data_IF_704043807665
#
_entry.id   IF_704043807665
#
_cell.length_a   1.000
_cell.length_b   1.000
_cell.length_c   1.000
_cell.angle_alpha   90.00
_cell.angle_beta   90.00
_cell.angle_gamma   90.00
#
_symmetry.space_group_name_H-M   'P 1'
#
loop_
_entity.id
_entity.type
_entity.pdbx_description
1 polymer ?
#
# COMPACT_ATOMS: atom_id res chain seq x y z
N UNK A 1 -47.46 -10.23 20.52
CA UNK A 1 -47.26 -8.85 20.44
C UNK A 1 -46.08 -8.68 19.67
N UNK A 2 -45.75 -8.16 17.98
CA UNK A 2 -44.86 -7.48 17.35
C UNK A 2 -43.29 -8.06 17.22
N UNK A 3 -43.47 -9.07 16.67
CA UNK A 3 -42.09 -9.28 15.59
C UNK A 3 -41.92 -8.38 15.18
N UNK A 4 -40.39 -7.75 15.75
CA UNK A 4 -39.98 -6.05 15.14
C UNK A 4 -38.78 -6.91 14.26
N UNK A 5 -38.15 -6.72 13.11
CA UNK A 5 -37.23 -7.08 12.17
C UNK A 5 -35.86 -6.30 13.69
N UNK A 6 -35.58 -7.62 13.97
CA UNK A 6 -35.07 -7.57 15.35
C UNK A 6 -33.47 -6.34 15.46
N UNK A 7 -33.21 -6.13 14.12
CA UNK A 7 -32.11 -5.50 14.18
C UNK A 7 -31.97 -4.30 13.14
N UNK A 8 -33.22 -3.77 12.64
CA UNK A 8 -33.51 -2.56 11.97
C UNK A 8 -33.41 -1.54 13.07
N UNK A 9 -33.60 -1.18 13.85
CA UNK A 9 -33.48 -0.02 14.87
C UNK A 9 -31.95 0.30 14.62
N UNK A 10 -31.17 -0.85 14.74
CA UNK A 10 -29.59 -0.18 14.49
C UNK A 10 -28.95 0.22 13.25
N UNK A 11 -29.60 -0.29 12.15
CA UNK A 11 -29.54 0.00 10.80
C UNK A 11 -30.04 1.93 10.67
N UNK A 12 -31.11 1.64 11.18
CA UNK A 12 -31.85 2.99 11.17
C UNK A 12 -30.73 4.36 11.63
N UNK A 13 -30.74 3.74 13.02
CA UNK A 13 -29.99 4.68 13.76
C UNK A 13 -28.25 5.26 13.14
N UNK A 14 -27.56 3.88 12.65
CA UNK A 14 -26.14 4.30 11.87
C UNK A 14 -26.65 4.91 10.68
N UNK A 15 -27.62 4.81 9.92
CA UNK A 15 -28.04 5.34 8.73
C UNK A 15 -28.39 7.21 9.46
N UNK A 16 -29.22 7.11 10.48
CA UNK A 16 -29.60 8.62 10.53
C UNK A 16 -28.27 9.46 11.08
N UNK A 17 -27.68 8.77 12.08
CA UNK A 17 -26.03 9.14 12.27
C UNK A 17 -25.24 9.69 11.11
N UNK A 18 -25.31 8.92 10.03
CA UNK A 18 -24.33 9.00 9.48
C UNK A 18 -24.40 10.55 8.38
N UNK A 19 -26.02 11.39 8.41
CA UNK A 19 -26.18 11.96 8.06
C UNK A 19 -25.52 13.47 8.63
N UNK A 20 -25.09 13.26 9.72
CA UNK A 20 -24.23 14.41 10.54
C UNK A 20 -23.10 14.13 11.52
N UNK A 21 -22.46 13.30 11.05
CA UNK A 21 -21.31 12.55 11.54
C UNK A 21 -20.24 11.73 10.75
N UNK A 22 -19.04 11.45 10.64
CA UNK A 22 -18.00 10.97 10.32
C UNK A 22 -18.03 9.82 9.93
N UNK A 23 -17.76 8.75 9.17
CA UNK A 23 -17.31 6.96 9.20
C UNK A 23 -16.62 6.66 10.10
N UNK A 24 -15.79 7.31 11.04
CA UNK A 24 -14.42 6.97 12.11
C UNK A 24 -16.04 6.86 13.56
N UNK A 25 -16.45 8.13 13.52
CA UNK A 25 -17.59 8.00 14.57
C UNK A 25 -18.71 7.07 14.18
N UNK A 26 -19.02 6.94 13.42
CA UNK A 26 -19.64 5.62 13.24
C UNK A 26 -19.21 4.26 13.47
N UNK A 27 -18.11 4.00 12.79
CA UNK A 27 -17.00 2.81 13.18
C UNK A 27 -17.09 3.17 14.90
N UNK A 28 -16.65 3.76 15.55
CA UNK A 28 -17.18 3.68 17.25
C UNK A 28 -18.33 3.46 17.48
N UNK A 29 -19.42 3.63 16.90
CA UNK A 29 -20.76 3.83 16.88
C UNK A 29 -20.76 2.08 17.28
N UNK A 30 -20.32 1.69 16.01
CA UNK A 30 -21.13 -0.08 15.59
C UNK A 30 -20.05 -0.83 16.69
N UNK A 31 -19.07 -0.40 17.11
CA UNK A 31 -17.92 -1.05 17.80
C UNK A 31 -18.61 -1.18 19.62
N UNK A 32 -19.08 0.21 19.54
CA UNK A 32 -20.39 0.05 20.82
C UNK A 32 -21.47 -0.92 20.92
N UNK A 33 -21.99 -0.82 19.80
CA UNK A 33 -22.86 -1.70 19.73
C UNK A 33 -22.84 -3.33 19.96
N UNK A 34 -21.96 -3.41 19.13
CA UNK A 34 -21.09 -4.80 19.33
C UNK A 34 -20.74 -5.53 20.69
N UNK A 35 -19.97 -3.98 21.49
CA UNK A 35 -19.47 -4.23 22.57
C UNK A 35 -21.15 -4.85 24.02
N UNK A 36 -21.47 -3.78 23.80
CA UNK A 36 -23.24 -4.13 23.78
C UNK A 36 -24.07 -5.24 23.98
N UNK A 37 -23.83 -6.05 22.81
CA UNK A 37 -23.82 -7.55 22.67
C UNK A 37 -25.62 -7.46 22.30
N UNK A 38 -26.17 -6.23 22.34
CA UNK A 38 -27.33 -6.01 21.97
C UNK A 38 -27.61 -6.46 19.90
N UNK A 39 -27.16 -6.10 19.22
CA UNK A 39 -27.32 -7.09 17.91
C UNK A 39 -27.08 -8.01 17.40
N UNK A 40 -28.74 -8.78 17.39
CA UNK A 40 -28.46 -10.16 17.31
C UNK A 40 -27.76 -11.08 15.97
N UNK A 41 -27.99 -10.20 14.98
CA UNK A 41 -27.35 -10.30 13.62
C UNK A 41 -26.41 -8.98 13.09
N UNK A 42 -24.92 -8.96 13.92
CA UNK A 42 -24.30 -8.33 13.53
C UNK A 42 -23.92 -7.88 12.09
N UNK A 43 -23.28 -9.00 11.33
CA UNK A 43 -23.34 -9.56 10.14
C UNK A 43 -24.01 -9.11 8.88
N UNK A 44 -25.43 -8.90 9.38
CA UNK A 44 -27.24 -8.08 8.75
C UNK A 44 -26.39 -6.73 8.92
N UNK A 45 -26.53 -5.93 10.11
CA UNK A 45 -26.55 -4.89 10.21
C UNK A 45 -25.29 -4.00 9.37
N UNK A 46 -23.60 -4.86 9.60
CA UNK A 46 -22.94 -4.23 9.29
C UNK A 46 -22.98 -4.32 7.04
N UNK A 47 -23.13 -5.55 7.18
CA UNK A 47 -23.71 -5.66 5.16
C UNK A 47 -24.52 -4.82 4.76
N UNK A 48 -25.30 -3.57 5.55
CA UNK A 48 -26.85 -2.77 5.51
C UNK A 48 -26.08 -1.56 5.79
N UNK A 49 -24.99 -1.67 6.12
CA UNK A 49 -24.12 -0.01 7.03
C UNK A 49 -22.70 0.22 6.34
N UNK A 50 -22.03 -0.37 6.53
CA UNK A 50 -21.20 -0.67 5.76
C UNK A 50 -20.12 0.65 5.02
N UNK A 51 -21.20 0.99 4.22
CA UNK A 51 -20.91 2.32 2.97
C UNK A 51 -20.45 2.79 3.98
N UNK A 52 -21.61 3.44 4.73
CA UNK A 52 -21.70 4.85 6.07
C UNK A 52 -19.90 4.44 6.69
N UNK A 53 -19.90 3.70 7.18
CA UNK A 53 -18.93 3.22 8.06
C UNK A 53 -17.31 3.31 7.19
N UNK A 54 -17.49 3.33 5.92
CA UNK A 54 -15.98 3.32 5.00
C UNK A 54 -16.18 4.81 4.25
N UNK A 55 -17.20 5.97 4.28
CA UNK A 55 -16.84 6.66 3.76
C UNK A 55 -15.91 7.56 3.66
N UNK A 56 -15.18 7.92 5.02
CA UNK A 56 -14.06 8.76 5.12
C UNK A 56 -12.38 8.10 4.97
N UNK A 57 -12.85 6.60 4.82
CA UNK A 57 -11.05 5.84 4.80
C UNK A 57 -10.25 6.18 3.78
N UNK A 58 -11.12 6.11 2.49
CA UNK A 58 -10.29 6.90 1.43
C UNK A 58 -9.66 7.75 1.42
N UNK A 59 -10.06 9.00 1.58
CA UNK A 59 -9.95 10.17 2.27
C UNK A 59 -8.67 10.14 3.15
N UNK A 60 -9.23 9.61 4.47
CA UNK A 60 -7.76 9.15 5.88
C UNK A 60 -7.04 8.98 5.09
N UNK A 61 -6.63 7.62 3.94
CA UNK A 61 -5.62 6.62 3.50
C UNK A 61 -4.78 7.90 2.53
N UNK A 62 -5.71 8.92 1.55
CA UNK A 62 -5.04 9.67 0.83
C UNK A 62 -4.12 10.41 1.76
N UNK A 63 -4.59 10.80 2.71
CA UNK A 63 -3.91 11.90 3.41
C UNK A 63 -2.32 11.37 4.31
N UNK A 64 -2.74 9.84 4.63
CA UNK A 64 -2.08 9.18 5.79
C UNK A 64 -0.76 8.54 4.56
N UNK A 65 -0.79 8.29 3.41
CA UNK A 65 -0.11 7.92 2.80
C UNK A 65 0.75 8.92 1.80
N UNK A 66 0.26 10.36 2.14
CA UNK A 66 0.48 11.12 0.88
C UNK A 66 0.30 11.18 -0.61
N UNK A 67 -1.01 10.08 -0.61
CA UNK A 67 -0.78 9.84 -2.04
C UNK A 67 -2.84 10.49 -2.56
N UNK A 68 -2.73 11.25 -4.08
CA UNK A 68 -3.76 11.75 -3.57
C UNK A 68 -5.15 10.72 -5.01
N UNK A 69 -4.09 10.14 -5.75
CA UNK A 69 -4.14 9.18 -6.87
C UNK A 69 -5.02 7.85 -5.95
N UNK A 70 -4.92 7.77 -5.22
CA UNK A 70 -5.39 6.28 -4.24
C UNK A 70 -6.39 6.07 -5.05
N UNK A 71 -6.40 4.97 -5.05
CA UNK A 71 -8.45 4.14 -5.52
C UNK A 71 -7.92 2.98 -4.60
N UNK A 72 -9.40 3.03 -3.67
CA UNK A 72 -9.16 1.43 -2.88
C UNK A 72 -10.85 1.09 -3.74
N UNK A 73 -10.90 -0.44 -3.67
CA UNK A 73 -11.93 -1.16 -4.13
C UNK A 73 -12.62 -1.57 -2.48
N UNK A 74 -14.10 -2.21 -2.80
CA UNK A 74 -15.29 -2.22 -1.79
C UNK A 74 -13.91 -3.30 -0.75
N UNK A 75 -13.77 -4.14 -1.26
CA UNK A 75 -13.14 -5.38 -0.10
C UNK A 75 -11.94 -4.81 0.60
N UNK A 76 -11.27 -3.38 0.03
CA UNK A 76 -10.25 -2.99 0.67
C UNK A 76 -10.92 -1.92 1.56
N UNK A 77 -12.07 -1.34 1.49
CA UNK A 77 -12.75 -0.35 2.64
C UNK A 77 -12.90 -1.48 3.61
N UNK A 78 -13.92 -2.13 3.08
CA UNK A 78 -14.37 -3.16 4.30
C UNK A 78 -13.17 -3.64 5.32
N UNK A 79 -12.10 -4.00 4.75
CA UNK A 79 -10.99 -4.63 5.31
C UNK A 79 -10.39 -3.23 6.57
N UNK A 80 -9.98 -2.12 5.86
CA UNK A 80 -9.71 -0.84 6.63
C UNK A 80 -10.76 -0.70 8.08
N UNK A 81 -12.40 -0.65 7.02
CA UNK A 81 -13.43 0.12 8.46
C UNK A 81 -13.07 -1.19 9.39
N UNK A 82 -13.02 -2.77 9.07
CA UNK A 82 -13.04 -3.52 9.89
C UNK A 82 -11.36 -3.78 11.31
N UNK A 83 -10.82 -3.38 10.54
CA UNK A 83 -9.36 -3.32 11.12
C UNK A 83 -9.85 -2.37 12.26
N UNK A 84 -10.02 -0.83 11.79
CA UNK A 84 -10.15 -0.14 12.81
C UNK A 84 -11.30 -0.84 13.94
N UNK A 85 -12.53 -1.05 13.28
CA UNK A 85 -13.47 -1.59 14.67
C UNK A 85 -13.11 -2.83 15.72
N UNK A 86 -11.67 -3.56 14.62
CA UNK A 86 -11.03 -4.82 15.88
C UNK A 86 -10.30 -3.59 17.28
N UNK A 87 -9.54 -2.39 17.02
CA UNK A 87 -8.54 -1.87 17.14
C UNK A 87 -9.38 -1.22 18.63
N UNK A 88 -11.02 -0.86 18.02
CA UNK A 88 -11.71 -0.23 18.80
C UNK A 88 -12.22 -1.07 20.11
N UNK A 89 -12.58 -2.53 19.61
CA UNK A 89 -12.84 -3.53 20.39
C UNK A 89 -11.73 -4.32 21.63
N UNK A 90 -10.38 -4.11 20.55
CA UNK A 90 -9.46 -4.47 21.71
C UNK A 90 -9.16 -4.08 22.47
N UNK A 91 -9.17 -2.20 22.92
CA UNK A 91 -9.36 -1.70 23.60
C UNK A 91 -10.49 -1.94 25.24
N UNK A 92 -11.20 -2.88 24.98
CA UNK A 92 -12.57 -3.50 25.88
C UNK A 92 -11.96 -5.21 25.66
N UNK A 93 -10.75 -5.61 25.23
CA UNK A 93 -10.25 -6.87 25.45
C UNK A 93 -11.04 -7.66 25.04
N UNK A 94 -11.92 -7.02 23.68
CA UNK A 94 -12.76 -8.06 22.98
C UNK A 94 -11.89 -8.07 21.68
N UNK A 95 -12.88 -8.95 20.50
CA UNK A 95 -12.06 -9.14 19.19
C UNK A 95 -13.72 -9.18 18.64
N UNK A 96 -13.13 -8.84 17.27
CA UNK A 96 -14.90 -9.09 16.16
C UNK A 96 -14.45 -10.77 15.88
N UNK A 97 -13.31 -11.62 16.55
CA UNK A 97 -13.42 -13.08 16.47
C UNK A 97 -14.15 -13.39 17.42
N UNK A 98 -14.82 -12.53 18.58
CA UNK A 98 -15.73 -12.57 19.54
C UNK A 98 -17.20 -12.94 19.19
N UNK A 99 -17.39 -12.40 17.78
CA UNK A 99 -18.63 -12.34 16.74
C UNK A 99 -18.58 -13.25 15.68
N UNK A 100 -18.73 -14.31 15.53
CA UNK A 100 -18.30 -15.33 14.84
C UNK A 100 -18.97 -15.52 12.93
N UNK A 101 -20.02 -14.90 13.14
CA UNK A 101 -20.77 -14.26 12.04
C UNK A 101 -20.25 -12.63 11.14
N UNK A 102 -19.62 -12.11 11.58
CA UNK A 102 -18.83 -10.81 11.52
C UNK A 102 -17.89 -11.30 10.29
N UNK A 103 -17.47 -10.42 9.13
CA UNK A 103 -16.23 -10.46 8.28
C UNK A 103 -15.13 -10.23 9.43
N UNK A 104 -14.08 -10.70 9.10
CA UNK A 104 -12.79 -10.68 8.99
C UNK A 104 -11.86 -9.49 8.66
N UNK A 105 -10.75 -8.55 9.21
CA UNK A 105 -10.37 -7.77 8.06
C UNK A 105 -9.41 -8.48 7.54
N UNK A 106 -8.87 -8.29 6.28
CA UNK A 106 -8.17 -8.81 5.58
C UNK A 106 -6.75 -8.21 5.37
N UNK A 107 -5.52 -8.67 6.49
CA UNK A 107 -4.29 -7.97 6.99
C UNK A 107 -3.30 -7.94 5.74
N UNK A 108 -3.42 -9.11 4.95
CA UNK A 108 -2.46 -8.88 3.98
C UNK A 108 -3.34 -7.30 3.29
N UNK A 109 -3.95 -7.35 2.89
CA UNK A 109 -4.68 -5.84 2.09
C UNK A 109 -4.36 -4.57 2.84
N UNK A 110 -4.14 -4.87 4.07
CA UNK A 110 -4.03 -3.55 4.95
C UNK A 110 -2.75 -3.22 4.93
N UNK A 111 -1.66 -4.81 4.86
CA UNK A 111 -0.47 -4.46 5.13
C UNK A 111 0.45 -3.86 3.80
N UNK A 112 -0.03 -4.36 2.81
CA UNK A 112 0.62 -3.86 1.39
C UNK A 112 -0.15 -2.51 1.06
N UNK A 113 -1.37 -1.64 1.88
CA UNK A 113 -1.63 -0.31 1.87
C UNK A 113 -1.18 0.37 2.73
N UNK A 114 -0.83 0.09 3.77
CA UNK A 114 0.10 1.05 4.50
C UNK A 114 1.14 1.24 4.53
N UNK A 115 2.10 0.53 3.61
CA UNK A 115 3.26 1.05 3.74
C UNK A 115 3.37 1.45 2.04
N UNK A 116 3.65 2.89 1.94
CA UNK A 116 3.78 3.47 0.63
C UNK A 116 4.78 3.31 -0.27
N UNK A 117 5.96 2.35 0.20
CA UNK A 117 6.93 1.45 -0.76
C UNK A 117 6.56 0.83 -1.23
N UNK A 118 5.75 0.02 -0.38
CA UNK A 118 5.32 -1.86 -1.49
C UNK A 118 4.04 -1.26 -2.09
N UNK A 119 3.54 -0.19 -1.46
CA UNK A 119 2.17 0.57 -2.83
C UNK A 119 2.90 1.00 -4.28
N UNK A 120 3.74 2.09 -4.08
CA UNK A 120 4.15 2.48 -4.96
C UNK A 120 4.83 1.14 -5.75
N UNK A 121 5.46 0.03 -5.26
CA UNK A 121 5.69 -0.87 -6.11
C UNK A 121 4.94 -1.93 -6.73
N UNK A 122 4.52 -2.19 -6.29
CA UNK A 122 2.61 -3.09 -6.54
C UNK A 122 2.51 -2.77 -7.36
N UNK A 123 1.89 -1.59 -7.48
CA UNK A 123 0.88 -0.62 -8.04
C UNK A 123 1.35 -0.04 -9.91
N UNK A 124 2.71 -0.71 -10.30
CA UNK A 124 3.25 -0.62 -11.68
C UNK A 124 2.15 -0.85 -12.20
N UNK A 125 2.29 -0.68 -13.85
CA UNK A 125 1.53 -1.48 -14.51
C UNK A 125 2.44 -3.10 -14.91
N UNK A 126 2.24 -4.18 -15.13
CA UNK A 126 2.89 -5.16 -15.23
C UNK A 126 2.95 -5.46 -16.38
N UNK A 127 2.04 -5.01 -17.61
CA UNK A 127 2.11 -5.23 -19.04
C UNK A 127 2.94 -4.08 -19.85
N UNK A 128 2.94 -3.16 -19.27
CA UNK A 128 3.39 -2.47 -19.87
C UNK A 128 5.07 -2.49 -19.51
N UNK A 129 5.14 -2.76 -18.19
CA UNK A 129 6.89 -3.62 -17.85
C UNK A 129 7.26 -4.44 -18.89
N UNK A 130 6.59 -5.71 -19.06
CA UNK A 130 6.64 -6.67 -19.67
C UNK A 130 7.48 -6.34 -21.13
N UNK A 131 6.67 -5.27 -21.82
CA UNK A 131 6.69 -5.00 -22.59
C UNK A 131 7.88 -3.92 -22.95
N UNK A 132 8.05 -2.99 -21.69
CA UNK A 132 9.15 -2.91 -21.99
C UNK A 132 10.92 -3.38 -21.60
N UNK A 133 10.69 -4.47 -20.66
CA UNK A 133 11.65 -5.62 -20.79
C UNK A 133 11.92 -6.44 -21.88
N UNK A 134 11.12 -6.71 -22.71
CA UNK A 134 10.91 -7.13 -24.28
C UNK A 134 11.98 -6.70 -24.97
N UNK A 135 11.09 -5.42 -25.32
CA UNK A 135 12.34 -4.31 -26.34
C UNK A 135 13.74 -4.07 -25.57
N UNK A 136 13.53 -3.83 -23.94
CA UNK A 136 15.04 -3.02 -23.71
C UNK A 136 15.99 -4.97 -23.78
N UNK A 137 15.48 -6.07 -23.81
CA UNK A 137 15.99 -7.30 -23.87
C UNK A 137 17.16 -7.44 -25.34
N UNK A 138 16.18 -7.10 -26.42
CA UNK A 138 15.85 -7.52 -27.89
C UNK A 138 17.08 -6.26 -28.36
N UNK A 139 17.27 -5.21 -27.62
CA UNK A 139 18.29 -4.28 -27.98
C UNK A 139 19.69 -4.24 -27.31
N UNK A 140 19.81 -5.29 -26.16
CA UNK A 140 20.43 -5.47 -25.33
C UNK A 140 22.10 -6.22 -25.88
N UNK A 141 23.47 -5.25 -25.58
CA UNK A 141 24.29 -5.83 -26.07
C UNK A 141 24.80 -7.13 -25.22
N UNK A 142 26.07 -8.59 -25.93
CA UNK A 142 26.21 -9.40 -25.51
C UNK A 142 27.07 -9.32 -24.14
N UNK A 143 27.82 -8.05 -23.99
CA UNK A 143 28.19 -7.59 -22.97
C UNK A 143 27.57 -7.23 -21.63
N UNK A 144 26.17 -6.37 -22.07
CA UNK A 144 25.44 -5.82 -20.80
C UNK A 144 24.67 -7.28 -20.08
N UNK A 145 24.12 -7.79 -21.33
CA UNK A 145 23.46 -9.41 -21.59
C UNK A 145 24.51 -10.10 -20.26
N UNK A 146 25.31 -10.48 -20.77
CA UNK A 146 25.99 -11.05 -19.63
C UNK A 146 25.99 -10.74 -18.04
N UNK A 147 25.82 -9.66 -17.91
CA UNK A 147 26.06 -8.84 -16.41
C UNK A 147 24.47 -8.84 -16.31
N UNK A 148 23.69 -8.67 -16.92
CA UNK A 148 22.19 -8.93 -16.42
C UNK A 148 21.96 -10.20 -15.97
N UNK A 149 22.33 -11.25 -16.75
CA UNK A 149 22.19 -12.78 -16.69
C UNK A 149 22.59 -13.16 -15.35
N UNK A 150 24.35 -12.56 -14.90
CA UNK A 150 24.45 -13.66 -13.28
C UNK A 150 23.97 -12.74 -12.32
N UNK A 151 23.89 -11.30 -12.50
CA UNK A 151 22.69 -10.86 -11.46
C UNK A 151 21.51 -11.98 -11.45
N UNK A 152 20.78 -11.75 -12.20
CA UNK A 152 19.36 -11.99 -12.13
C UNK A 152 19.34 -13.46 -11.83
N UNK A 153 20.30 -14.20 -12.51
CA UNK A 153 20.61 -15.65 -12.19
C UNK A 153 20.12 -16.18 -10.21
N UNK A 154 21.01 -15.05 -9.53
CA UNK A 154 21.01 -15.14 -8.26
C UNK A 154 19.86 -14.83 -7.56
N UNK A 155 18.71 -13.73 -8.22
CA UNK A 155 17.59 -13.50 -8.01
C UNK A 155 16.80 -14.57 -8.02
N UNK A 156 16.88 -15.02 -9.17
CA UNK A 156 16.44 -16.79 -9.33
C UNK A 156 16.06 -17.14 -7.85
N UNK A 157 17.46 -17.42 -8.00
CA UNK A 157 17.95 -19.14 -7.27
C UNK A 157 17.55 -18.30 -5.38
N UNK A 158 17.42 -17.52 -5.77
CA UNK A 158 16.89 -16.42 -4.21
C UNK A 158 18.13 -16.63 -3.07
N UNK A 159 19.06 -16.61 -3.49
CA UNK A 159 20.26 -15.87 -2.95
C UNK A 159 20.84 -14.66 -2.59
N UNK A 160 21.33 -14.40 -1.20
CA UNK A 160 21.67 -12.82 -1.42
C UNK A 160 22.72 -12.40 -2.03
N UNK A 161 23.02 -11.49 -2.52
CA UNK A 161 24.22 -10.95 -3.48
C UNK A 161 24.45 -9.42 -3.58
N UNK A 162 25.88 -9.21 -3.67
CA UNK A 162 26.47 -7.69 -3.51
C UNK A 162 27.37 -7.62 -5.08
N UNK A 163 26.47 -6.59 -5.72
CA UNK A 163 27.49 -6.24 -7.19
C UNK A 163 27.78 -4.88 -7.25
N UNK A 164 29.10 -4.93 -7.89
CA UNK A 164 29.03 -3.53 -8.08
C UNK A 164 29.66 -3.41 -9.54
N UNK A 165 29.34 -2.64 -10.28
CA UNK A 165 29.20 -2.49 -12.19
C UNK A 165 29.85 -1.02 -12.15
N UNK A 166 30.82 -1.28 -12.31
CA UNK A 166 31.53 -0.60 -12.73
C UNK A 166 31.92 -0.55 -14.39
N UNK A 167 32.18 0.70 -15.34
CA UNK A 167 32.07 1.24 -16.57
C UNK A 167 32.14 2.79 -16.51
N UNK A 168 32.66 2.86 -17.68
CA UNK A 168 33.14 4.66 -18.09
C UNK A 168 31.69 4.96 -18.53
N UNK A 169 31.73 6.17 -18.56
CA UNK A 169 30.25 7.22 -19.37
C UNK A 169 30.03 6.67 -19.98
N UNK A 170 28.59 6.49 -20.91
CA UNK A 170 28.26 5.92 -22.08
C UNK A 170 28.19 4.57 -22.20
N UNK A 171 28.29 3.56 -21.20
CA UNK A 171 28.08 2.80 -21.25
C UNK A 171 26.77 1.52 -21.05
N UNK A 172 25.84 2.50 -20.99
CA UNK A 172 24.59 1.32 -21.18
C UNK A 172 24.72 1.14 -19.53
N UNK A 173 24.97 1.09 -18.14
CA UNK A 173 25.36 1.17 -16.79
C UNK A 173 23.44 1.08 -16.41
N UNK A 174 22.75 2.23 -16.46
CA UNK A 174 21.56 2.67 -16.09
C UNK A 174 20.71 1.49 -16.99
N UNK A 175 20.63 1.27 -18.19
CA UNK A 175 20.20 0.38 -19.04
C UNK A 175 20.01 -0.90 -18.55
N UNK A 176 20.82 -1.43 -17.81
CA UNK A 176 20.95 -2.64 -17.43
C UNK A 176 20.12 -2.75 -15.80
N UNK A 177 20.11 -1.97 -15.48
CA UNK A 177 19.51 -1.30 -14.43
C UNK A 177 17.87 -1.88 -14.20
N UNK A 178 17.29 -0.46 -15.25
CA UNK A 178 15.98 -0.58 -16.18
C UNK A 178 15.76 -1.75 -16.34
N UNK A 179 15.97 -2.23 -17.25
CA UNK A 179 15.63 -4.09 -17.60
C UNK A 179 15.59 -4.71 -16.56
N UNK A 180 16.57 -4.85 -15.55
CA UNK A 180 15.89 -5.91 -14.29
C UNK A 180 14.93 -5.19 -13.71
N UNK A 181 15.35 -3.84 -13.19
CA UNK A 181 14.13 -3.27 -12.46
C UNK A 181 12.61 -3.65 -13.57
N UNK A 182 12.66 -3.53 -14.50
CA UNK A 182 11.44 -4.02 -15.92
C UNK A 182 11.04 -5.57 -15.32
N UNK A 183 11.77 -5.98 -15.47
CA UNK A 183 11.69 -8.01 -15.37
C UNK A 183 11.21 -8.44 -14.43
N UNK A 184 11.66 -6.97 -12.78
CA UNK A 184 11.32 -7.74 -11.67
C UNK A 184 9.63 -7.39 -11.16
N UNK A 185 9.81 -5.99 -11.69
CA UNK A 185 8.19 -5.61 -11.38
C UNK A 185 7.16 -5.75 -12.18
N UNK A 186 7.27 -6.54 -13.41
CA UNK A 186 6.37 -7.13 -14.37
C UNK A 186 6.03 -8.42 -13.92
N UNK A 187 6.71 -9.38 -13.05
CA UNK A 187 6.08 -10.25 -11.98
C UNK A 187 5.72 -10.24 -11.24
N UNK A 188 5.59 -8.79 -9.97
CA UNK A 188 4.91 -7.81 -8.79
C UNK A 188 5.95 -8.15 -8.12
N UNK A 189 7.19 -8.50 -8.35
CA UNK A 189 8.49 -7.75 -7.43
C UNK A 189 8.60 -7.25 -6.82
N UNK A 190 8.78 -6.72 -5.42
CA UNK A 190 9.69 -5.34 -5.37
C UNK A 190 10.98 -4.47 -5.63
N UNK A 191 10.91 -3.66 -6.32
CA UNK A 191 12.55 -3.13 -6.77
C UNK A 191 12.57 -1.74 -5.88
N UNK A 192 13.50 -1.60 -4.96
CA UNK A 192 13.51 -0.15 -4.01
C UNK A 192 14.69 0.24 -5.28
N UNK A 193 14.63 1.05 -5.92
CA UNK A 193 15.69 1.77 -6.95
C UNK A 193 16.17 3.32 -6.27
N UNK A 194 16.84 3.84 -5.62
CA UNK A 194 17.89 4.50 -5.36
C UNK A 194 19.29 5.18 -5.93
N UNK A 195 18.88 6.14 -6.57
CA UNK A 195 20.32 7.12 -6.47
C UNK A 195 21.28 8.13 -5.73
N UNK A 196 22.06 8.98 -5.82
CA UNK A 196 22.54 9.60 -4.96
C UNK A 196 22.49 10.83 -5.22
N UNK A 197 21.43 11.40 -6.67
CA UNK A 197 21.22 13.06 -6.88
C UNK A 197 19.86 12.20 -7.70
N UNK A 198 18.91 13.76 -7.36
CA UNK A 198 17.99 13.86 -7.97
C UNK A 198 18.03 12.91 -9.44
N UNK A 199 18.78 13.87 -10.14
CA UNK A 199 18.79 13.59 -11.76
C UNK A 199 19.00 12.26 -12.12
N UNK A 200 19.70 11.75 -11.38
CA UNK A 200 20.11 10.44 -11.46
C UNK A 200 19.06 9.09 -11.35
N UNK A 201 17.72 9.56 -10.49
CA UNK A 201 17.03 8.69 -10.17
C UNK A 201 16.01 8.74 -10.97
N UNK A 202 15.92 9.82 -11.51
CA UNK A 202 14.94 10.30 -13.08
C UNK A 202 14.98 9.24 -13.82
N UNK A 203 16.31 8.73 -14.33
CA UNK A 203 16.58 7.70 -15.47
C UNK A 203 16.25 5.99 -15.22
N UNK A 204 15.66 6.04 -14.05
CA UNK A 204 15.32 4.49 -13.94
C UNK A 204 13.72 4.90 -13.27
N UNK A 205 12.45 4.23 -13.48
CA UNK A 205 11.21 4.69 -12.80
C UNK A 205 11.46 3.88 -11.49
N UNK A 206 10.93 4.72 -10.88
CA UNK A 206 10.08 4.77 -9.44
C UNK A 206 11.92 5.34 -8.88
N UNK A 207 12.75 5.77 -9.35
CA UNK A 207 14.06 6.47 -8.83
C UNK A 207 13.53 7.52 -8.00
N UNK A 208 13.98 7.11 -6.73
CA UNK A 208 14.36 8.84 -5.81
C UNK A 208 15.88 8.62 -5.06
N UNK A 209 16.54 9.33 -4.76
CA UNK A 209 17.43 10.12 -3.88
C UNK A 209 17.77 8.93 -2.87
N UNK A 210 18.74 8.21 -1.92
CA UNK A 210 18.56 7.28 -0.86
C UNK A 210 18.04 8.20 0.25
N UNK A 211 18.56 9.61 0.57
CA UNK A 211 18.10 10.41 1.34
C UNK A 211 16.15 10.35 1.32
N UNK A 212 15.60 11.03 0.18
CA UNK A 212 14.11 10.72 -0.01
C UNK A 212 13.49 9.32 0.11
N UNK A 213 14.19 8.46 -0.20
CA UNK A 213 14.04 6.91 -0.14
C UNK A 213 13.66 5.91 1.08
N UNK A 214 15.15 6.03 1.80
CA UNK A 214 15.26 5.88 3.08
C UNK A 214 15.04 6.76 4.56
N UNK A 215 14.62 8.56 4.21
CA UNK A 215 14.51 9.29 5.31
C UNK A 215 15.50 9.13 6.14
N UNK A 216 17.10 9.18 5.37
CA UNK A 216 18.45 9.71 5.95
C UNK A 216 18.10 11.16 6.52
N UNK A 217 18.59 11.19 7.59
CA UNK A 217 18.62 12.96 8.17
C UNK A 217 19.69 13.56 7.74
N UNK A 218 19.58 14.45 7.09
CA UNK A 218 20.59 15.51 6.94
C UNK A 218 20.96 16.37 8.27
N UNK A 219 22.01 15.91 8.48
CA UNK A 219 22.52 17.34 9.61
C UNK A 219 22.96 18.27 9.07
N UNK A 220 22.21 19.39 9.26
CA UNK A 220 22.52 20.89 9.16
C UNK A 220 22.99 21.68 9.92
N UNK A 221 24.34 22.24 10.05
CA UNK A 221 24.97 23.08 10.78
C UNK A 221 24.94 24.92 10.40
N UNK A 222 25.59 25.35 11.31
CA UNK A 222 25.47 26.66 11.19
C UNK A 222 26.48 27.17 9.45
N UNK A 223 27.50 26.20 9.54
CA UNK A 223 27.69 26.46 7.84
C UNK A 223 27.40 25.36 6.84
N UNK A 224 26.23 25.05 6.85
CA UNK A 224 25.20 24.41 5.90
C UNK A 224 25.01 25.30 4.99
N UNK A 225 25.38 25.57 3.83
CA UNK A 225 25.05 26.16 2.73
C UNK A 225 24.59 25.64 1.77
N UNK A 226 22.98 25.92 1.09
CA UNK A 226 22.79 25.46 -0.63
C UNK A 226 22.98 26.42 -1.52
N UNK A 227 23.41 26.16 -2.35
CA UNK A 227 23.63 27.46 -3.38
C UNK A 227 22.61 26.90 -4.54
N UNK A 228 21.55 27.52 -4.36
CA UNK A 228 20.18 27.66 -5.52
C UNK A 228 20.64 28.61 -6.37
N UNK A 229 21.44 28.04 -7.88
CA UNK A 229 21.65 28.84 -8.73
C UNK A 229 20.36 28.20 -9.85
#
# INVERSE_FOLDING_TARGET
>A
MGLLDEDKEFIDVIMETSHWSTGSSLRKLFAILLLSNQISRPEFVWNKTWEYLTNDILDMQKVLLQFQDLVLSPTELKSFALSDIETLLQSSSKSISDSPTMPQPDMSLITERQNRLIYDELNYDRQSLAKEYTQLMSTMTSEQRKIYDKIMTRVIENKPGLFFLHGYGGTGKTYIWRAMSAALRSKGDIVLTVASSGIAALLIPGGRTAHSRFSIPIHVDENSTCNIT
#
